data_IF_755674880827
#
_entry.id   IF_755674880827
#
_cell.length_a   1.000
_cell.length_b   1.000
_cell.length_c   1.000
_cell.angle_alpha   90.00
_cell.angle_beta   90.00
_cell.angle_gamma   90.00
#
_symmetry.space_group_name_H-M   'P 1'
#
loop_
_entity.id
_entity.type
_entity.pdbx_description
1 polymer ?
#
# COMPACT_ATOMS: atom_id res chain seq x y z
N UNK A 1 -10.09 -18.76 -10.89
CA UNK A 1 -10.87 -18.61 -9.63
C UNK A 1 -12.06 -17.44 -9.55
N UNK A 2 -12.85 -17.75 -8.55
CA UNK A 2 -14.02 -16.68 -9.00
C UNK A 2 -13.61 -15.65 -8.58
N UNK A 3 -13.82 -14.20 -8.87
CA UNK A 3 -13.59 -12.87 -8.78
C UNK A 3 -13.92 -12.67 -7.17
N UNK A 4 -14.74 -12.77 -6.46
CA UNK A 4 -15.20 -12.55 -5.46
C UNK A 4 -14.45 -12.95 -4.30
N UNK A 5 -13.66 -14.22 -4.24
CA UNK A 5 -12.53 -15.21 -3.71
C UNK A 5 -11.49 -13.89 -3.95
N UNK A 6 -11.12 -13.88 -4.78
CA UNK A 6 -10.11 -13.46 -4.97
C UNK A 6 -9.62 -11.70 -4.70
N UNK A 7 -10.92 -11.00 -4.15
CA UNK A 7 -11.09 -9.51 -3.75
C UNK A 7 -10.92 -9.95 -2.24
N UNK A 8 -11.38 -10.91 -1.60
CA UNK A 8 -11.34 -11.23 0.19
C UNK A 8 -9.82 -11.76 0.30
N UNK A 9 -9.48 -12.31 -0.70
CA UNK A 9 -7.86 -12.92 -0.25
C UNK A 9 -6.93 -11.63 -0.39
N UNK A 10 -6.80 -10.61 -1.31
CA UNK A 10 -6.26 -9.21 -1.44
C UNK A 10 -6.76 -8.62 -0.39
N UNK A 11 -8.05 -8.80 0.48
CA UNK A 11 -8.45 -7.49 1.46
C UNK A 11 -7.90 -8.39 2.55
N UNK A 12 -7.96 -9.50 2.43
CA UNK A 12 -6.77 -10.24 3.76
C UNK A 12 -5.46 -9.73 3.94
N UNK A 13 -5.24 -9.87 2.68
CA UNK A 13 -3.37 -9.63 2.97
C UNK A 13 -3.70 -8.37 3.17
N UNK A 14 -4.38 -6.95 2.49
CA UNK A 14 -4.05 -5.77 2.69
C UNK A 14 -4.23 -5.47 4.08
N UNK A 15 -5.27 -6.10 5.28
CA UNK A 15 -5.39 -5.82 6.23
C UNK A 15 -3.50 -6.28 7.25
N UNK A 16 -2.91 -6.97 6.23
CA UNK A 16 -1.75 -6.72 7.65
C UNK A 16 -1.00 -5.38 7.62
N UNK A 17 -1.28 -4.50 6.74
CA UNK A 17 0.04 -3.14 6.74
C UNK A 17 -1.22 -1.93 5.83
N UNK A 18 -2.30 -1.79 6.04
CA UNK A 18 -3.24 -0.94 6.14
C UNK A 18 -3.66 0.62 6.96
N UNK A 19 -3.05 -0.59 8.31
CA UNK A 19 -3.25 0.89 9.46
C UNK A 19 -1.81 1.62 9.25
N UNK A 20 -0.82 1.08 8.94
CA UNK A 20 0.79 1.38 8.92
C UNK A 20 0.61 2.19 7.69
N UNK A 21 0.20 1.82 6.20
CA UNK A 21 -0.25 2.87 5.36
C UNK A 21 -0.78 4.45 5.13
N UNK A 22 -1.91 4.10 5.91
CA UNK A 22 -2.96 4.86 6.41
C UNK A 22 -2.06 5.95 7.54
N UNK A 23 -1.31 5.59 8.57
CA UNK A 23 -0.41 6.56 9.28
C UNK A 23 0.36 7.25 8.29
N UNK A 24 1.06 6.89 7.78
CA UNK A 24 2.07 7.37 6.72
C UNK A 24 1.72 8.43 6.24
N UNK A 25 0.15 8.00 5.19
CA UNK A 25 -0.63 8.97 4.37
C UNK A 25 -0.97 10.00 5.23
N UNK A 26 -1.55 9.76 6.30
CA UNK A 26 -2.45 11.09 7.43
C UNK A 26 -0.13 11.88 7.24
N UNK A 27 0.40 11.14 7.87
CA UNK A 27 1.25 12.42 8.27
C UNK A 27 1.56 13.09 7.30
N UNK A 28 1.82 12.44 6.50
CA UNK A 28 2.17 13.25 4.82
C UNK A 28 1.00 14.32 4.26
N UNK A 29 0.25 13.92 4.02
CA UNK A 29 -0.93 15.13 4.57
C UNK A 29 -0.93 16.28 4.86
N UNK A 30 -0.60 15.89 6.53
CA UNK A 30 -0.60 17.32 7.44
C UNK A 30 1.06 17.72 6.95
N UNK A 31 2.18 17.44 6.26
CA UNK A 31 3.27 17.65 6.16
C UNK A 31 2.99 19.00 4.90
N UNK A 32 2.21 17.86 3.93
CA UNK A 32 2.01 18.93 2.72
C UNK A 32 0.74 20.07 3.00
N UNK A 33 -0.24 19.90 3.93
CA UNK A 33 -0.77 21.28 4.08
C UNK A 33 0.15 22.09 4.69
N UNK A 34 0.82 21.95 5.13
CA UNK A 34 2.37 22.59 5.84
C UNK A 34 2.92 23.96 5.26
N UNK A 35 3.54 22.93 4.63
CA UNK A 35 4.78 23.13 3.43
C UNK A 35 4.52 23.51 2.22
N UNK A 36 3.18 23.23 1.61
CA UNK A 36 2.41 23.12 0.29
C UNK A 36 2.79 22.30 -0.52
N UNK A 37 2.97 22.82 -1.61
CA UNK A 37 3.28 21.98 -2.95
C UNK A 37 4.56 21.64 -3.30
N UNK A 38 5.71 22.38 -2.65
CA UNK A 38 7.34 22.37 -2.59
C UNK A 38 7.66 21.33 -2.05
N UNK A 39 7.35 20.49 -0.86
CA UNK A 39 7.28 19.13 -0.77
C UNK A 39 7.13 18.07 -1.29
N UNK A 40 6.40 17.88 -2.11
CA UNK A 40 5.57 16.69 -3.21
C UNK A 40 6.68 16.08 -3.65
N UNK A 41 7.68 16.70 -4.09
CA UNK A 41 8.80 15.65 -4.22
C UNK A 41 9.42 14.64 -3.12
N UNK A 42 9.71 15.06 -1.99
CA UNK A 42 10.26 14.45 -1.04
C UNK A 42 9.33 13.88 -0.38
N UNK A 43 8.00 13.65 0.22
CA UNK A 43 6.29 13.30 0.14
C UNK A 43 6.46 11.95 -1.25
N UNK A 44 6.68 11.69 -2.27
CA UNK A 44 6.98 10.94 -2.97
C UNK A 44 8.17 10.16 -2.64
N UNK A 45 9.10 10.46 -2.61
CA UNK A 45 10.30 9.47 -1.94
C UNK A 45 9.52 9.16 -0.57
N UNK A 46 9.19 9.53 0.50
CA UNK A 46 8.70 9.16 1.76
C UNK A 46 7.86 7.62 1.11
N UNK A 47 6.80 7.92 0.63
CA UNK A 47 5.50 7.25 0.40
C UNK A 47 6.36 5.49 -0.46
N UNK A 48 7.44 6.17 -1.57
CA UNK A 48 8.08 5.09 -2.36
C UNK A 48 8.54 4.29 -1.50
N UNK A 49 9.60 4.99 -0.48
CA UNK A 49 10.88 4.26 0.65
C UNK A 49 9.55 3.32 1.44
N UNK A 50 8.25 3.49 1.94
CA UNK A 50 7.69 2.85 2.92
C UNK A 50 6.94 1.68 2.53
N UNK A 51 6.61 1.96 0.78
CA UNK A 51 6.06 0.80 0.23
C UNK A 51 7.52 -0.46 0.13
N UNK A 52 8.21 0.18 -0.14
CA UNK A 52 9.66 -0.45 -0.35
C UNK A 52 9.65 -1.50 1.09
N UNK A 53 9.70 -0.62 2.49
CA UNK A 53 10.44 -1.29 3.22
C UNK A 53 9.29 -2.76 4.02
N UNK A 54 7.77 -2.00 3.43
CA UNK A 54 6.43 -2.69 3.49
C UNK A 54 6.47 -3.88 2.69
N UNK A 55 6.97 -3.96 1.49
CA UNK A 55 7.33 -5.06 0.16
C UNK A 55 8.42 -5.98 1.19
N UNK A 56 9.35 -5.66 1.62
CA UNK A 56 10.64 -6.43 1.93
C UNK A 56 9.65 -7.06 3.40
N UNK A 57 9.48 -6.12 4.20
CA UNK A 57 9.39 -6.89 5.44
C UNK A 57 8.10 -8.08 5.27
N UNK A 58 7.05 -7.73 4.75
CA UNK A 58 6.00 -9.07 4.33
C UNK A 58 6.44 -9.86 4.02
N UNK A 59 7.24 -9.66 3.00
CA UNK A 59 8.06 -10.97 2.07
C UNK A 59 9.10 -11.70 3.14
N UNK A 60 9.73 -11.07 4.03
CA UNK A 60 10.30 -12.22 4.99
C UNK A 60 9.23 -12.66 6.30
N UNK A 61 8.45 -12.00 6.50
CA UNK A 61 7.46 -12.71 7.66
C UNK A 61 6.25 -13.85 7.39
N UNK A 62 6.13 -13.43 6.18
CA UNK A 62 4.79 -13.93 5.19
C UNK A 62 5.12 -15.14 4.41
N UNK A 63 6.31 -15.30 4.10
CA UNK A 63 6.93 -15.84 3.17
C UNK A 63 6.08 -17.68 3.22
N UNK A 64 5.34 -17.74 4.04
CA UNK A 64 5.24 -19.47 4.22
C UNK A 64 3.72 -18.86 3.45
N UNK A 65 2.90 -17.71 3.92
CA UNK A 65 1.59 -17.60 3.23
C UNK A 65 1.47 -17.56 1.75
N UNK A 66 2.57 -17.58 0.88
CA UNK A 66 3.02 -16.99 0.03
C UNK A 66 2.29 -18.58 -0.76
N UNK A 67 2.71 -19.72 -0.24
CA UNK A 67 2.57 -21.20 -0.86
C UNK A 67 0.85 -21.33 -0.37
N UNK A 68 0.27 -20.82 0.52
CA UNK A 68 -1.45 -21.39 0.23
C UNK A 68 -1.62 -20.14 -0.87
N UNK A 69 -1.79 -18.94 -1.08
CA UNK A 69 -1.79 -18.27 -2.41
C UNK A 69 -1.60 -18.84 -3.87
N UNK A 70 0.07 -18.96 -3.61
CA UNK A 70 0.46 -20.07 -4.89
C UNK A 70 -0.77 -20.93 -5.25
N UNK A 71 -0.97 -22.14 -4.16
CA UNK A 71 -1.73 -23.43 -4.36
C UNK A 71 -3.21 -23.21 -5.00
N UNK A 72 -3.48 -21.72 -4.82
CA UNK A 72 -4.60 -21.19 -5.39
C UNK A 72 -4.57 -20.83 -6.27
N UNK A 73 -3.67 -20.68 -7.41
CA UNK A 73 -3.37 -20.20 -8.20
C UNK A 73 -2.70 -18.59 -8.55
N UNK A 74 -2.81 -18.22 -7.21
CA UNK A 74 -2.32 -16.97 -7.31
C UNK A 74 -0.58 -16.27 -6.97
N UNK A 75 -0.43 -15.38 -8.08
CA UNK A 75 1.14 -15.10 -8.15
C UNK A 75 1.76 -14.40 -7.09
N UNK A 76 2.70 -14.10 -6.38
CA UNK A 76 3.12 -13.00 -5.69
C UNK A 76 2.68 -11.47 -6.39
N UNK A 77 3.00 -11.26 -7.65
CA UNK A 77 2.82 -10.04 -8.86
C UNK A 77 1.29 -10.11 -8.84
N UNK A 78 0.66 -10.70 -8.61
CA UNK A 78 -1.12 -10.32 -8.91
C UNK A 78 -1.31 -9.92 -7.73
N UNK A 79 -0.52 -10.45 -6.20
CA UNK A 79 -1.29 -9.89 -4.64
C UNK A 79 -0.51 -8.56 -4.74
N UNK A 80 0.53 -7.92 -5.24
CA UNK A 80 1.32 -6.64 -5.14
C UNK A 80 0.84 -5.75 -5.67
N UNK A 81 0.68 -6.11 -7.18
CA UNK A 81 0.40 -5.27 -8.20
C UNK A 81 -0.78 -4.32 -7.53
N UNK A 82 -1.95 -4.86 -7.52
CA UNK A 82 -3.06 -3.96 -7.07
C UNK A 82 -3.12 -3.35 -6.30
N UNK A 83 -2.93 -3.98 -4.55
CA UNK A 83 -1.96 -3.86 -3.17
C UNK A 83 -1.44 -1.96 -3.54
N UNK A 84 -0.43 -2.13 -4.45
CA UNK A 84 0.40 -1.24 -4.63
C UNK A 84 -0.13 0.06 -4.95
N UNK A 85 -0.96 -0.24 -6.12
CA UNK A 85 -1.10 0.82 -7.09
C UNK A 85 -2.71 1.05 -6.30
N UNK A 86 -3.49 0.73 -5.48
CA UNK A 86 -4.38 1.07 -4.20
C UNK A 86 -3.70 2.17 -3.41
N UNK A 87 -2.82 1.46 -2.70
CA UNK A 87 -2.07 2.47 -1.64
C UNK A 87 -1.87 3.76 -2.39
N UNK A 88 -1.26 3.92 -3.55
CA UNK A 88 -0.53 4.73 -4.27
C UNK A 88 -1.57 5.93 -4.31
N UNK A 89 -2.59 5.36 -5.05
CA UNK A 89 -4.18 6.14 -5.71
C UNK A 89 -4.55 7.06 -3.86
N UNK A 90 -4.70 6.17 -2.99
CA UNK A 90 -4.95 6.34 -1.43
C UNK A 90 -4.53 7.51 -0.82
N UNK A 91 -2.66 7.58 -1.36
CA UNK A 91 -2.01 8.39 -0.66
C UNK A 91 -2.23 10.28 -1.65
N UNK A 92 -2.33 9.72 -3.09
CA UNK A 92 -2.88 10.63 -3.89
C UNK A 92 -4.19 11.49 -3.28
N UNK A 93 -5.10 10.90 -3.25
CA UNK A 93 -6.53 11.28 -3.19
C UNK A 93 -6.10 11.95 -1.44
N UNK A 94 -5.47 11.47 -0.50
CA UNK A 94 -6.03 12.18 0.76
C UNK A 94 -4.63 13.07 0.99
N UNK A 95 -3.86 13.10 0.46
CA UNK A 95 -3.07 14.38 -0.05
C UNK A 95 -3.44 15.63 -0.67
N UNK A 96 -4.09 15.47 -1.57
CA UNK A 96 -4.84 16.06 -2.56
C UNK A 96 -6.28 17.14 -2.00
N UNK A 97 -6.89 16.06 -1.34
CA UNK A 97 -8.52 16.23 -0.38
C UNK A 97 -7.78 16.80 0.55
N UNK A 98 -6.75 16.83 1.83
CA UNK A 98 -6.23 17.55 2.58
C UNK A 98 -5.77 18.76 2.32
N UNK A 99 -5.27 19.53 0.47
CA UNK A 99 -4.84 20.75 0.68
C UNK A 99 -5.92 21.61 0.26
N UNK A 100 -6.93 20.93 -0.40
CA UNK A 100 -8.30 22.02 -0.55
C UNK A 100 -8.78 22.15 0.63
#
# INVERSE_FOLDING_TARGET
>A
MKPTRYIHLLSLFYRSFILFSLIVDAVAALLYRQYGSGIFPLLWLLKSGTLLLTWFTINRRKKNEYYYYYNQGISRKQIWIPLLLFDLLLFIVITCCFHA
#
